data_IF_917293343404
#
_entry.id   IF_917293343404
#
_cell.length_a   1.000
_cell.length_b   1.000
_cell.length_c   1.000
_cell.angle_alpha   90.00
_cell.angle_beta   90.00
_cell.angle_gamma   90.00
#
_symmetry.space_group_name_H-M   'P 1'
#
loop_
_entity.id
_entity.type
_entity.pdbx_description
1 polymer ?
#
# COMPACT_ATOMS: atom_id res chain seq x y z
N UNK A 1 -14.36 7.56 -0.77
CA UNK A 1 -13.19 7.46 -0.65
C UNK A 1 -12.83 6.92 0.72
N UNK A 2 -11.44 6.30 0.66
CA UNK A 2 -11.15 6.10 2.15
C UNK A 2 -10.63 6.72 3.03
N UNK A 3 -10.94 7.53 3.74
CA UNK A 3 -10.18 8.43 4.19
C UNK A 3 -9.28 7.50 5.65
N UNK A 4 -8.14 8.14 5.73
CA UNK A 4 -7.19 7.58 6.95
C UNK A 4 -7.33 8.30 8.09
N UNK A 5 -7.20 8.01 9.01
CA UNK A 5 -6.65 8.93 10.35
C UNK A 5 -5.63 9.86 10.58
N UNK A 6 -5.84 10.96 9.99
CA UNK A 6 -5.05 11.65 9.75
C UNK A 6 -4.57 11.77 11.27
N UNK A 7 -3.01 11.57 12.09
CA UNK A 7 -2.39 11.82 12.94
C UNK A 7 -1.25 12.41 12.19
N UNK A 8 -0.47 12.78 13.41
CA UNK A 8 1.02 13.90 13.13
C UNK A 8 1.84 12.60 13.95
N UNK A 9 2.78 12.57 13.41
CA UNK A 9 3.84 11.94 13.81
C UNK A 9 5.15 12.77 14.07
N UNK A 10 4.50 13.10 15.45
CA UNK A 10 5.89 13.88 16.04
C UNK A 10 7.54 12.80 16.31
N UNK A 11 7.65 11.93 15.88
CA UNK A 11 8.36 10.80 16.10
C UNK A 11 10.04 11.69 15.34
N UNK A 12 11.03 11.78 15.70
CA UNK A 12 12.18 12.42 15.13
C UNK A 12 12.97 10.83 14.20
N UNK A 13 12.41 9.76 14.43
CA UNK A 13 13.06 8.64 13.52
C UNK A 13 12.26 8.19 13.29
N UNK A 14 12.30 7.51 11.94
CA UNK A 14 11.29 6.95 11.01
C UNK A 14 10.90 5.20 11.21
N UNK A 15 9.82 4.96 11.62
CA UNK A 15 9.13 3.65 11.67
C UNK A 15 9.81 3.15 10.74
N UNK A 16 9.51 1.27 11.40
CA UNK A 16 9.83 0.38 9.92
C UNK A 16 8.64 0.88 9.28
N UNK A 17 7.47 0.97 9.55
CA UNK A 17 6.12 1.08 8.60
C UNK A 17 6.51 2.21 8.07
N UNK A 18 7.11 3.42 8.72
CA UNK A 18 7.38 4.77 7.14
C UNK A 18 8.56 4.33 6.46
N UNK A 19 9.57 3.46 7.05
CA UNK A 19 10.78 3.47 6.09
C UNK A 19 10.52 2.42 4.74
N UNK A 20 9.30 1.65 5.11
CA UNK A 20 8.72 0.88 4.35
C UNK A 20 7.99 1.79 3.13
N UNK A 21 7.05 2.86 3.56
CA UNK A 21 6.33 3.61 2.94
C UNK A 21 7.09 4.63 2.11
N UNK A 22 8.32 4.83 2.58
CA UNK A 22 9.00 5.81 1.76
C UNK A 22 9.99 5.05 0.71
N UNK A 23 10.35 3.84 0.72
CA UNK A 23 10.41 3.17 0.16
C UNK A 23 9.72 2.60 -0.90
N UNK A 24 8.91 2.43 -1.28
CA UNK A 24 7.91 2.31 -2.25
C UNK A 24 7.85 3.64 -2.85
N UNK A 25 7.18 5.21 -2.07
CA UNK A 25 7.03 5.85 -2.79
C UNK A 25 8.54 6.38 -3.80
N UNK A 26 9.52 5.91 -3.23
CA UNK A 26 10.76 6.56 -3.97
C UNK A 26 10.79 5.73 -5.47
N UNK A 27 10.40 4.46 -5.14
CA UNK A 27 10.66 3.56 -6.49
C UNK A 27 9.44 3.04 -7.02
N UNK A 28 8.25 3.52 -6.89
CA UNK A 28 7.26 2.55 -7.08
C UNK A 28 7.11 1.35 -9.12
N UNK A 29 8.20 1.80 -8.88
CA UNK A 29 8.28 0.57 -10.24
C UNK A 29 9.49 -0.52 -10.12
N UNK A 30 9.65 -0.49 -9.09
CA UNK A 30 10.56 -1.81 -8.56
C UNK A 30 9.87 -2.21 -6.69
N UNK A 31 8.56 -2.16 -6.99
CA UNK A 31 8.26 -2.73 -5.47
C UNK A 31 7.51 -4.21 -5.50
N UNK A 32 8.43 -5.14 -4.53
CA UNK A 32 7.91 -6.64 -4.31
C UNK A 32 6.49 -6.42 -3.42
N UNK A 33 5.51 -7.46 -4.33
CA UNK A 33 4.36 -7.47 -3.60
C UNK A 33 4.61 -8.35 -2.42
N UNK A 34 5.47 -8.83 -1.63
CA UNK A 34 5.38 -8.60 0.00
C UNK A 34 5.41 -7.38 0.36
N UNK A 35 6.54 -6.46 -0.09
CA UNK A 35 6.55 -5.02 0.78
C UNK A 35 5.18 -3.99 0.59
N UNK A 36 4.71 -4.23 -0.74
CA UNK A 36 3.14 -3.67 -0.78
C UNK A 36 2.25 -4.35 -0.05
N UNK A 37 2.52 -5.37 0.01
CA UNK A 37 1.39 -6.68 1.08
C UNK A 37 1.36 -5.78 2.64
N UNK A 38 2.71 -6.20 2.67
CA UNK A 38 2.79 -5.61 4.34
C UNK A 38 2.14 -3.64 4.41
N UNK A 39 3.08 -3.20 3.61
CA UNK A 39 2.67 -1.99 3.72
C UNK A 39 0.54 -1.79 3.93
N UNK A 40 -0.03 -2.45 2.76
CA UNK A 40 -1.33 -2.57 3.08
C UNK A 40 -2.13 -2.83 4.20
N UNK A 41 -1.29 -4.02 4.86
CA UNK A 41 -1.33 -4.76 6.17
C UNK A 41 -1.41 -3.33 7.57
N UNK A 42 -0.36 -2.45 7.62
CA UNK A 42 -0.57 -1.80 8.03
C UNK A 42 -1.11 -0.71 8.53
N UNK A 43 -1.95 -0.46 7.12
CA UNK A 43 -2.81 0.57 7.10
C UNK A 43 -3.94 -0.19 7.32
N UNK A 44 -4.05 -1.33 7.78
CA UNK A 44 -5.85 -1.85 8.01
C UNK A 44 -6.42 -2.71 7.15
N UNK A 45 -5.78 -3.05 5.65
CA UNK A 45 -6.14 -3.89 5.15
C UNK A 45 -6.16 -5.36 5.60
N UNK A 46 -7.05 -5.78 4.97
CA UNK A 46 -6.87 -7.27 5.05
C UNK A 46 -6.47 -7.83 3.56
N UNK A 47 -5.58 -9.09 3.72
CA UNK A 47 -5.46 -9.63 2.46
C UNK A 47 -6.15 -10.67 1.90
N UNK A 48 -6.98 -11.27 0.91
CA UNK A 48 -7.43 -12.34 0.59
C UNK A 48 -6.53 -12.53 -0.57
N UNK A 49 -6.56 -13.93 -0.82
CA UNK A 49 -6.40 -14.97 -1.92
C UNK A 49 -7.49 -15.88 -2.38
N UNK A 50 -7.99 -15.36 -3.41
CA UNK A 50 -8.86 -15.91 -4.26
C UNK A 50 -8.60 -17.56 -5.03
N UNK A 51 -7.06 -18.18 -4.58
CA UNK A 51 -6.86 -19.09 -5.36
C UNK A 51 -5.94 -19.03 -6.48
N UNK A 52 -5.86 -17.51 -7.11
CA UNK A 52 -4.58 -17.61 -8.51
C UNK A 52 -3.81 -15.95 -8.02
N UNK A 53 -3.48 -16.33 -8.75
CA UNK A 53 -2.18 -14.89 -8.45
C UNK A 53 -2.96 -13.43 -8.08
N UNK A 54 -4.59 -13.37 -8.21
CA UNK A 54 -4.74 -11.99 -7.95
C UNK A 54 -5.13 -12.11 -6.13
N UNK A 55 -4.61 -10.72 -5.65
CA UNK A 55 -4.47 -11.03 -4.11
C UNK A 55 -5.62 -9.45 -4.27
N UNK A 56 -6.97 -9.54 -3.58
CA UNK A 56 -7.74 -8.21 -2.96
C UNK A 56 -7.56 -8.14 -1.20
N UNK A 57 -7.41 -7.06 -1.51
CA UNK A 57 -7.28 -6.13 -0.01
C UNK A 57 -8.37 -5.45 0.70
N UNK A 58 -8.82 -5.65 1.67
CA UNK A 58 -10.17 -4.95 1.98
C UNK A 58 -9.71 -4.18 3.52
N UNK A 59 -10.64 -3.21 3.03
CA UNK A 59 -10.61 -2.39 4.70
C UNK A 59 -12.15 -2.08 4.75
N UNK A 60 -12.94 -1.28 5.67
CA UNK A 60 -14.16 -1.61 6.26
C UNK A 60 -13.80 0.33 5.76
N UNK A 61 -15.09 0.61 5.07
CA UNK A 61 -15.32 1.86 4.46
C UNK A 61 -14.29 2.17 3.39
N UNK A 62 -13.52 0.94 2.61
CA UNK A 62 -12.56 2.13 1.58
C UNK A 62 -13.43 0.60 0.79
N UNK A 63 -12.73 0.83 -0.66
CA UNK A 63 -12.73 0.18 -1.93
C UNK A 63 -12.03 -0.90 -1.41
N UNK A 64 -12.20 -2.21 -2.71
CA UNK A 64 -11.21 -2.96 -2.67
C UNK A 64 -9.73 -3.00 -3.51
N UNK A 65 -8.67 -3.14 -2.99
CA UNK A 65 -7.73 -2.95 -4.19
C UNK A 65 -7.47 -4.46 -4.05
N UNK A 66 -7.19 -4.56 -5.74
CA UNK A 66 -6.81 -5.83 -6.40
C UNK A 66 -5.34 -6.14 -6.87
N UNK A 67 -4.74 -6.87 -6.64
CA UNK A 67 -3.13 -6.48 -6.78
C UNK A 67 -2.28 -7.83 -7.48
N UNK A 68 -2.19 -8.23 -8.70
CA UNK A 68 -1.96 -9.45 -9.06
C UNK A 68 -0.13 -9.68 -8.40
N UNK A 69 0.02 -11.08 -8.38
CA UNK A 69 1.28 -11.51 -7.39
C UNK A 69 2.29 -11.52 -8.90
N UNK A 70 3.03 -10.04 -8.28
CA UNK A 70 4.11 -10.22 -9.83
C UNK A 70 5.61 -9.81 -9.07
N UNK A 71 6.59 -9.86 -10.33
CA UNK A 71 7.45 -9.54 -9.33
C UNK A 71 8.67 -9.05 -10.59
N UNK A 72 8.86 -7.72 -10.50
CA UNK A 72 8.06 -6.30 -9.63
C UNK A 72 6.24 -6.15 -9.81
N UNK A 73 5.76 -5.79 -9.08
CA UNK A 73 4.44 -5.21 -9.08
C UNK A 73 4.74 -4.08 -10.14
N UNK A 74 3.68 -3.87 -11.20
CA UNK A 74 3.74 -3.14 -12.31
C UNK A 74 3.26 -1.15 -11.12
N UNK A 75 3.96 -0.43 -11.75
CA UNK A 75 3.53 0.83 -11.21
C UNK A 75 2.48 0.97 -11.00
N UNK A 76 1.40 1.23 -11.87
CA UNK A 76 0.23 0.98 -12.26
C UNK A 76 -0.75 0.91 -10.41
N UNK A 77 -0.49 -0.44 -10.27
CA UNK A 77 -1.00 -0.79 -9.08
C UNK A 77 -0.15 -0.38 -8.15
N UNK A 78 0.49 0.17 -7.45
CA UNK A 78 1.33 0.85 -6.82
C UNK A 78 0.79 2.02 -6.31
N UNK A 79 0.81 2.71 -7.41
CA UNK A 79 0.40 3.93 -7.57
C UNK A 79 -0.87 4.18 -7.13
N UNK A 80 -1.79 3.14 -7.60
CA UNK A 80 -3.13 3.49 -7.20
C UNK A 80 -3.25 2.88 -6.42
N UNK A 81 -2.73 1.84 -4.93
CA UNK A 81 -2.47 1.71 -4.08
C UNK A 81 -2.05 2.69 -2.74
N UNK A 82 -1.18 3.50 -3.06
CA UNK A 82 -0.60 4.51 -2.66
C UNK A 82 -1.99 5.85 -2.38
N UNK A 83 -2.73 5.83 -3.95
CA UNK A 83 -3.53 7.09 -3.51
C UNK A 83 -5.28 6.45 -2.51
N UNK A 84 -4.92 4.97 -2.52
CA UNK A 84 -6.06 4.80 -1.94
C UNK A 84 -5.67 5.08 -0.18
N UNK A 85 -4.41 5.26 -0.45
CA UNK A 85 -3.78 5.42 1.19
C UNK A 85 -3.89 6.66 1.79
N UNK A 86 -4.34 7.31 0.67
CA UNK A 86 -3.99 8.68 0.78
C UNK A 86 -2.17 9.55 0.86
N UNK A 87 -1.60 8.36 0.48
CA UNK A 87 -0.29 8.72 1.11
C UNK A 87 0.76 9.60 -0.57
N UNK A 88 0.06 9.28 -1.45
CA UNK A 88 0.84 9.79 -2.55
C UNK A 88 0.67 10.91 -3.21
N UNK A 89 1.83 11.37 -3.23
CA UNK A 89 1.82 12.83 -3.97
C UNK A 89 1.86 13.10 -5.17
N UNK A 90 0.76 13.64 -5.44
CA UNK A 90 0.65 14.11 -7.24
C UNK A 90 1.48 15.55 -7.34
N UNK A 91 2.26 15.48 -8.54
CA UNK A 91 2.88 16.97 -8.78
C UNK A 91 2.42 17.44 -10.20
#
# INVERSE_FOLDING_TARGET
MCIIAVYINIGHTLSKKEKLLQAIKNNPKDVRFEDLKKLLIQYGYEAHNTGGSHWVFRKDGCNDEVVPYKKPIKAYYVIRALKSLGVYDEK
#
